data_IF_637412108272
#
_entry.id   IF_637412108272
#
_cell.length_a   1.000
_cell.length_b   1.000
_cell.length_c   1.000
_cell.angle_alpha   90.00
_cell.angle_beta   90.00
_cell.angle_gamma   90.00
#
_symmetry.space_group_name_H-M   'P 1'
#
loop_
_entity.id
_entity.type
_entity.pdbx_description
1 polymer ?
#
# COMPACT_ATOMS: atom_id res chain seq x y z
N UNK A 1 6.12 6.59 -3.79
CA UNK A 1 5.77 6.15 -5.11
C UNK A 1 4.65 6.08 -5.11
N UNK A 2 3.78 6.56 -5.92
CA UNK A 2 2.75 6.61 -6.32
C UNK A 2 1.84 5.85 -7.38
N UNK A 3 1.33 4.50 -7.09
CA UNK A 3 0.61 3.31 -7.74
C UNK A 3 -0.51 4.06 -8.14
N UNK A 4 -1.25 4.74 -7.42
CA UNK A 4 -2.76 5.20 -8.13
C UNK A 4 -2.29 5.59 -10.10
N UNK A 5 -3.41 5.09 -10.73
CA UNK A 5 -4.05 5.49 -11.86
C UNK A 5 -4.56 6.73 -11.87
N UNK A 6 -4.64 7.83 -12.59
CA UNK A 6 -5.24 9.19 -13.14
C UNK A 6 -5.67 8.91 -14.55
N UNK A 7 -7.32 9.18 -14.80
CA UNK A 7 -7.76 9.54 -15.87
C UNK A 7 -7.01 11.08 -16.61
N UNK A 8 -6.34 11.11 -17.51
CA UNK A 8 -5.74 12.26 -17.88
C UNK A 8 -6.59 13.14 -18.21
N UNK A 9 -8.12 12.49 -18.53
CA UNK A 9 -9.33 13.25 -18.98
C UNK A 9 -9.64 13.98 -17.68
N UNK A 10 -9.82 13.48 -16.52
CA UNK A 10 -10.41 14.23 -15.70
C UNK A 10 -9.63 15.14 -14.58
N UNK A 11 -9.96 16.63 -14.77
CA UNK A 11 -9.10 17.96 -14.81
C UNK A 11 -9.25 17.67 -13.19
N UNK A 12 -10.16 17.00 -12.47
CA UNK A 12 -9.93 18.04 -10.85
C UNK A 12 -9.04 16.42 -10.36
N UNK A 13 -8.81 15.23 -10.72
CA UNK A 13 -7.68 14.31 -10.55
C UNK A 13 -6.70 14.98 -10.80
N UNK A 14 -6.00 14.97 -12.23
CA UNK A 14 -5.04 15.72 -12.72
C UNK A 14 -4.54 16.95 -11.81
N UNK A 15 -5.76 18.05 -11.31
CA UNK A 15 -5.63 19.09 -10.72
C UNK A 15 -4.76 18.44 -9.41
N UNK A 16 -5.28 17.17 -8.68
CA UNK A 16 -4.85 17.06 -7.32
C UNK A 16 -3.44 15.94 -7.55
N UNK A 17 -2.95 15.89 -8.85
CA UNK A 17 -1.19 15.10 -9.08
C UNK A 17 -0.24 16.35 -9.20
N UNK A 18 -0.91 17.17 -9.52
CA UNK A 18 0.25 18.74 -9.62
C UNK A 18 1.41 19.05 -8.68
N UNK A 19 0.91 18.74 -7.37
CA UNK A 19 1.92 18.67 -5.80
C UNK A 19 2.56 17.29 -6.29
N UNK A 20 2.45 16.27 -6.88
CA UNK A 20 3.47 14.60 -6.96
C UNK A 20 4.34 15.22 -8.03
N UNK A 21 3.90 15.43 -9.28
CA UNK A 21 4.90 16.30 -10.33
C UNK A 21 5.30 17.12 -9.78
N UNK A 22 5.30 17.98 -8.97
CA UNK A 22 6.08 19.21 -9.16
C UNK A 22 6.95 18.83 -7.78
N UNK A 23 7.91 17.79 -7.00
CA UNK A 23 8.07 17.41 -5.61
C UNK A 23 9.77 17.64 -6.41
N UNK A 24 10.90 18.66 -5.84
CA UNK A 24 12.19 18.61 -6.11
C UNK A 24 12.55 16.94 -6.60
N UNK A 25 12.40 15.74 -6.73
CA UNK A 25 12.88 14.40 -6.85
C UNK A 25 12.56 14.50 -8.53
N UNK A 26 11.27 14.92 -8.65
CA UNK A 26 10.99 15.29 -10.07
C UNK A 26 11.67 15.83 -10.51
N UNK A 27 11.83 17.45 -10.36
CA UNK A 27 12.35 18.34 -10.87
C UNK A 27 13.85 18.04 -11.44
N UNK A 28 14.98 17.03 -9.95
CA UNK A 28 15.97 16.91 -10.49
C UNK A 28 16.67 15.94 -10.50
N UNK A 29 16.15 14.98 -10.39
CA UNK A 29 15.86 13.22 -11.57
C UNK A 29 17.08 13.74 -12.83
N UNK A 30 17.71 13.09 -13.01
CA UNK A 30 18.14 12.90 -14.59
C UNK A 30 16.96 12.17 -15.18
N UNK A 31 16.08 10.57 -15.16
CA UNK A 31 15.34 10.20 -15.25
C UNK A 31 13.84 10.36 -14.20
N UNK A 32 12.67 9.93 -14.49
CA UNK A 32 11.38 9.97 -14.06
C UNK A 32 10.83 8.53 -14.86
N UNK A 33 10.37 7.62 -13.62
CA UNK A 33 9.72 6.62 -14.26
C UNK A 33 8.23 6.64 -13.86
N UNK A 34 7.39 6.80 -14.77
CA UNK A 34 6.13 6.22 -13.95
C UNK A 34 5.25 4.97 -14.53
N UNK A 35 3.92 5.17 -13.89
CA UNK A 35 3.56 3.90 -14.10
C UNK A 35 2.69 3.51 -15.25
N UNK A 36 2.53 4.15 -16.06
CA UNK A 36 1.70 3.76 -17.65
C UNK A 36 1.91 5.61 -18.34
N UNK A 37 1.48 5.33 -19.65
CA UNK A 37 1.71 6.41 -20.57
C UNK A 37 0.84 7.18 -19.91
N UNK A 38 -0.28 7.06 -19.37
CA UNK A 38 -1.06 7.91 -18.83
C UNK A 38 -0.54 8.91 -17.82
N UNK A 39 -0.01 8.22 -16.83
CA UNK A 39 0.60 8.64 -15.74
C UNK A 39 1.54 10.00 -16.70
N UNK A 40 2.53 9.44 -17.81
CA UNK A 40 3.38 9.73 -18.40
C UNK A 40 3.01 11.46 -19.22
N UNK A 41 1.61 11.18 -19.96
CA UNK A 41 0.78 12.40 -20.12
C UNK A 41 0.77 13.39 -19.39
N UNK A 42 -0.43 13.03 -18.08
CA UNK A 42 -0.02 13.68 -17.04
C UNK A 42 1.21 14.28 -16.22
N UNK A 43 2.10 13.75 -16.12
CA UNK A 43 3.65 14.63 -15.61
C UNK A 43 3.94 15.37 -16.86
N UNK A 44 4.26 14.82 -17.82
CA UNK A 44 4.38 15.72 -19.15
C UNK A 44 3.69 17.06 -19.16
N UNK A 45 2.32 17.25 -19.27
CA UNK A 45 1.89 18.11 -18.88
C UNK A 45 1.66 19.09 -17.91
N UNK A 46 1.16 18.80 -16.93
CA UNK A 46 1.88 19.82 -15.40
C UNK A 46 3.13 20.23 -15.72
N UNK A 47 4.31 19.61 -16.15
CA UNK A 47 5.99 19.55 -15.69
C UNK A 47 5.93 21.04 -16.81
N UNK A 48 5.00 20.99 -18.34
CA UNK A 48 4.91 21.81 -19.39
C UNK A 48 4.63 23.09 -18.31
N UNK A 49 3.16 23.08 -18.28
CA UNK A 49 2.41 23.98 -17.83
C UNK A 49 3.12 24.39 -16.78
N UNK A 50 4.22 24.25 -15.44
CA UNK A 50 4.21 24.97 -14.49
C UNK A 50 6.08 25.63 -14.89
N UNK A 51 6.20 24.99 -15.97
CA UNK A 51 7.87 25.20 -16.53
C UNK A 51 7.78 26.37 -17.62
N UNK A 52 6.64 26.66 -18.75
CA UNK A 52 7.12 27.16 -19.92
C UNK A 52 5.48 27.86 -19.77
N UNK A 53 4.84 28.49 -18.50
CA UNK A 53 3.74 29.20 -17.96
C UNK A 53 3.90 30.37 -18.96
N UNK A 54 5.16 31.29 -19.51
CA UNK A 54 5.73 32.82 -20.04
C UNK A 54 6.47 32.62 -20.70
N UNK A 55 6.54 31.38 -21.40
CA UNK A 55 7.63 31.24 -22.38
C UNK A 55 7.02 31.47 -24.09
N UNK A 56 7.67 31.81 -24.73
CA UNK A 56 7.48 31.66 -26.20
C UNK A 56 6.71 30.41 -26.70
N UNK A 57 6.01 30.03 -27.64
CA UNK A 57 5.44 28.85 -28.00
C UNK A 57 6.73 28.12 -28.62
N UNK A 58 7.95 28.57 -29.20
CA UNK A 58 8.60 27.68 -29.58
C UNK A 58 9.10 27.13 -28.60
N UNK A 59 9.93 27.95 -27.28
CA UNK A 59 10.43 27.45 -26.53
C UNK A 59 9.30 26.63 -25.90
N UNK A 60 7.85 26.61 -25.12
CA UNK A 60 7.78 25.61 -24.55
C UNK A 60 7.29 24.28 -25.47
N UNK A 61 7.65 23.94 -26.60
CA UNK A 61 7.77 23.15 -27.57
C UNK A 61 9.15 22.59 -26.82
N UNK A 62 10.08 23.37 -26.80
CA UNK A 62 11.56 22.22 -26.48
C UNK A 62 11.47 22.41 -25.12
N UNK A 63 10.94 23.04 -24.03
CA UNK A 63 10.46 22.11 -22.88
C UNK A 63 9.71 21.43 -22.72
N UNK A 64 8.69 20.98 -23.34
CA UNK A 64 7.53 20.38 -23.71
C UNK A 64 8.45 18.78 -23.90
N UNK A 65 9.50 18.96 -25.19
CA UNK A 65 10.70 17.92 -25.81
C UNK A 65 10.72 17.36 -24.52
N UNK A 66 11.81 18.63 -23.95
CA UNK A 66 12.43 18.10 -22.41
C UNK A 66 11.79 17.07 -21.56
N UNK A 67 10.68 17.31 -21.30
CA UNK A 67 10.07 16.34 -20.20
C UNK A 67 9.29 15.35 -20.60
N UNK A 68 8.87 15.17 -21.97
CA UNK A 68 8.83 14.05 -22.81
C UNK A 68 9.83 12.91 -23.24
N UNK A 69 11.33 13.64 -23.06
CA UNK A 69 12.46 12.58 -22.90
C UNK A 69 12.99 12.20 -21.36
N UNK A 70 12.41 13.03 -20.44
CA UNK A 70 12.80 12.99 -19.05
C UNK A 70 11.86 11.94 -18.59
N UNK A 71 10.37 11.59 -19.06
CA UNK A 71 9.59 11.07 -18.33
C UNK A 71 9.14 9.83 -18.90
N UNK A 72 9.06 8.92 -18.12
CA UNK A 72 9.24 7.54 -18.85
C UNK A 72 8.16 6.46 -18.31
N UNK A 73 7.47 6.40 -19.09
CA UNK A 73 5.71 5.53 -18.43
C UNK A 73 6.08 3.99 -18.90
N UNK A 74 7.19 3.32 -18.87
CA UNK A 74 7.19 2.21 -19.40
C UNK A 74 6.85 1.10 -18.14
N UNK A 75 5.99 1.80 -17.30
CA UNK A 75 5.56 0.81 -16.00
C UNK A 75 5.82 1.22 -14.64
N UNK A 76 6.32 0.55 -13.45
CA UNK A 76 6.50 0.21 -12.39
C UNK A 76 7.59 -0.88 -11.89
N UNK A 77 8.94 -1.03 -11.64
CA UNK A 77 9.53 -1.69 -11.05
C UNK A 77 9.31 -2.79 -10.00
N UNK A 78 8.37 -2.18 -9.28
CA UNK A 78 7.69 -2.66 -8.36
C UNK A 78 6.41 -3.55 -8.64
N UNK A 79 6.21 -3.21 -9.17
CA UNK A 79 4.75 -3.99 -9.79
C UNK A 79 5.53 -4.98 -10.04
N UNK A 80 6.81 -4.68 -11.54
CA UNK A 80 7.47 -5.73 -12.35
C UNK A 80 7.97 -6.99 -11.47
N UNK A 81 8.87 -6.18 -10.00
CA UNK A 81 9.40 -7.48 -9.31
C UNK A 81 7.93 -8.18 -8.30
N UNK A 82 7.01 -7.56 -7.98
CA UNK A 82 5.98 -8.51 -7.63
C UNK A 82 5.24 -9.58 -8.48
N UNK A 83 5.25 -9.58 -9.71
CA UNK A 83 4.60 -10.26 -10.56
C UNK A 83 6.03 -11.33 -11.21
N UNK A 84 7.19 -10.95 -11.04
CA UNK A 84 8.10 -11.76 -11.37
C UNK A 84 8.22 -13.01 -9.63
N UNK A 85 8.24 -12.22 -8.72
CA UNK A 85 8.43 -13.09 -7.65
C UNK A 85 7.42 -14.37 -7.70
N UNK A 86 7.87 -15.23 -7.13
CA UNK A 86 7.27 -16.69 -7.33
C UNK A 86 6.99 -17.14 -5.83
N UNK A 87 6.23 -18.00 -5.86
CA UNK A 87 6.04 -18.53 -4.14
C UNK A 87 7.59 -19.43 -3.58
N UNK A 88 8.26 -20.39 -4.77
CA UNK A 88 9.53 -21.09 -4.54
C UNK A 88 10.52 -20.63 -4.31
N UNK A 89 10.33 -19.03 -4.52
CA UNK A 89 11.80 -18.08 -4.43
C UNK A 89 11.65 -17.39 -3.53
N UNK A 90 10.72 -17.20 -2.39
CA UNK A 90 10.64 -16.58 -1.29
C UNK A 90 11.00 -17.12 0.12
N UNK A 91 12.29 -16.69 0.56
CA UNK A 91 12.51 -16.89 1.87
C UNK A 91 11.66 -16.86 2.89
N UNK A 92 11.10 -18.18 3.73
CA UNK A 92 9.97 -18.03 4.43
C UNK A 92 10.53 -17.79 5.87
N UNK A 93 10.48 -17.13 6.72
CA UNK A 93 11.06 -17.78 8.18
C UNK A 93 10.19 -18.95 8.64
N UNK A 94 10.87 -19.45 9.20
CA UNK A 94 10.54 -21.00 10.40
C UNK A 94 9.58 -20.90 10.98
N UNK A 95 9.04 -19.89 11.73
CA UNK A 95 8.09 -19.12 12.49
C UNK A 95 6.86 -18.86 11.58
N UNK A 96 6.96 -18.72 10.47
CA UNK A 96 5.99 -18.47 9.67
C UNK A 96 4.95 -19.74 9.58
N UNK A 97 5.90 -20.33 9.23
CA UNK A 97 5.85 -21.62 8.39
C UNK A 97 4.75 -22.40 9.51
N UNK A 98 5.55 -22.60 10.95
CA UNK A 98 4.69 -22.99 12.20
C UNK A 98 3.01 -22.47 11.88
N UNK A 99 2.89 -21.25 11.94
CA UNK A 99 1.45 -20.90 11.63
C UNK A 99 0.96 -21.19 10.65
N UNK A 100 1.46 -21.21 9.60
CA UNK A 100 0.69 -21.51 8.14
C UNK A 100 0.76 -22.99 8.10
N UNK A 101 1.11 -23.99 8.37
CA UNK A 101 1.10 -25.56 8.66
C UNK A 101 -0.09 -25.67 9.20
N UNK A 102 -1.08 -26.54 8.73
CA UNK A 102 -2.23 -27.61 9.76
C UNK A 102 -0.97 -29.10 10.25
N UNK A 103 -2.23 -29.36 11.22
CA UNK A 103 -1.47 -30.42 11.78
C UNK A 103 -1.41 -31.55 10.85
N UNK A 104 -2.30 -31.64 9.90
CA UNK A 104 -2.35 -32.68 8.40
C UNK A 104 -1.30 -32.43 8.00
N UNK A 105 0.00 -31.20 7.82
CA UNK A 105 0.54 -31.11 6.99
C UNK A 105 0.13 -30.38 5.92
N UNK A 106 -1.05 -30.42 5.29
CA UNK A 106 -2.01 -29.36 4.43
C UNK A 106 -1.48 -27.86 4.94
N UNK A 107 -1.75 -26.59 4.12
CA UNK A 107 -1.38 -25.11 4.40
C UNK A 107 -2.93 -24.35 4.69
N UNK A 108 -2.97 -23.60 5.70
CA UNK A 108 -4.04 -22.78 5.50
C UNK A 108 -4.30 -21.57 4.53
N UNK A 109 -5.06 -21.43 4.74
CA UNK A 109 -5.49 -19.81 3.75
C UNK A 109 -4.73 -18.51 4.72
N UNK A 110 -3.72 -17.84 3.69
CA UNK A 110 -3.09 -16.67 4.32
C UNK A 110 -3.84 -15.66 4.03
N UNK A 111 -4.42 -14.94 4.97
CA UNK A 111 -4.94 -13.33 4.52
C UNK A 111 -3.88 -12.46 5.03
N UNK A 112 -3.85 -11.66 4.01
CA UNK A 112 -2.77 -10.16 4.28
C UNK A 112 -3.62 -9.40 4.47
N UNK A 113 -3.20 -9.19 5.88
CA UNK A 113 -3.82 -7.74 6.99
C UNK A 113 -3.09 -6.60 6.31
N UNK A 114 -3.44 -5.48 6.01
CA UNK A 114 -2.63 -4.35 6.27
C UNK A 114 -3.77 -3.17 7.20
N UNK A 115 -2.67 -2.27 7.65
CA UNK A 115 -3.26 -1.41 8.30
C UNK A 115 -2.56 -0.14 7.75
N UNK A 116 -2.98 0.95 8.12
CA UNK A 116 -2.56 2.29 7.34
C UNK A 116 -2.70 3.39 8.49
N UNK A 117 -1.71 4.00 8.38
CA UNK A 117 -1.04 5.49 8.98
C UNK A 117 -2.38 6.87 9.24
N UNK A 118 -3.25 6.70 8.01
CA UNK A 118 -4.07 7.61 7.54
C UNK A 118 -5.39 7.07 8.17
N UNK A 119 -5.70 5.46 8.29
CA UNK A 119 -6.86 5.40 9.17
C UNK A 119 -6.90 5.36 10.53
N UNK A 120 -5.51 5.21 10.84
CA UNK A 120 -5.47 5.86 12.47
C UNK A 120 -5.34 7.18 12.99
N UNK A 121 -5.12 8.01 11.92
CA UNK A 121 -5.31 9.16 12.03
C UNK A 121 -6.61 9.83 12.08
N UNK A 122 -7.45 9.41 11.23
CA UNK A 122 -8.60 9.95 10.49
C UNK A 122 -9.68 9.57 11.43
N UNK A 123 -9.44 8.35 12.24
CA UNK A 123 -10.85 7.24 12.91
C UNK A 123 -10.02 7.04 14.35
N UNK A 124 -8.76 6.78 14.90
CA UNK A 124 -8.10 6.79 16.07
C UNK A 124 -8.95 5.83 16.93
N UNK A 125 -9.70 5.70 17.43
CA UNK A 125 -10.29 4.92 18.48
C UNK A 125 -11.35 3.38 17.85
N UNK A 126 -11.71 3.87 16.66
CA UNK A 126 -12.60 3.46 15.88
C UNK A 126 -11.82 2.33 15.10
N UNK A 127 -10.55 2.62 14.62
CA UNK A 127 -9.65 1.70 14.17
C UNK A 127 -9.32 0.59 14.97
N UNK A 128 -8.88 0.83 16.58
CA UNK A 128 -8.77 -0.07 17.12
C UNK A 128 -9.68 -0.69 17.53
N UNK A 129 -11.15 -0.42 17.87
CA UNK A 129 -12.23 -1.70 18.12
C UNK A 129 -12.27 -2.39 16.49
N UNK A 130 -12.42 -1.65 15.64
CA UNK A 130 -12.05 -2.85 14.00
C UNK A 130 -10.90 -3.30 14.03
N UNK A 131 -9.58 -3.13 14.95
CA UNK A 131 -8.58 -4.26 15.35
C UNK A 131 -8.79 -5.50 15.87
N UNK A 132 -9.01 -4.99 16.99
CA UNK A 132 -9.16 -5.78 18.36
C UNK A 132 -10.69 -6.90 17.40
N UNK A 133 -11.33 -6.63 16.66
CA UNK A 133 -12.78 -7.61 16.28
C UNK A 133 -11.70 -8.53 15.46
N UNK A 134 -11.25 -7.68 14.45
CA UNK A 134 -10.31 -8.43 13.47
C UNK A 134 -9.42 -10.06 14.17
N UNK A 135 -8.57 -9.37 15.10
CA UNK A 135 -7.70 -10.16 15.01
C UNK A 135 -8.50 -11.66 16.51
N UNK A 136 -9.67 -10.45 17.22
CA UNK A 136 -10.63 -11.96 17.52
C UNK A 136 -11.41 -12.87 16.54
N UNK A 137 -11.89 -12.39 15.50
CA UNK A 137 -12.56 -13.18 14.51
C UNK A 137 -11.08 -14.32 13.58
N UNK A 138 -10.24 -13.97 13.34
CA UNK A 138 -9.08 -14.30 12.81
C UNK A 138 -8.26 -15.69 14.27
N UNK A 139 -8.19 -15.08 15.56
CA UNK A 139 -7.89 -16.12 16.48
C UNK A 139 -9.03 -17.16 16.37
N UNK A 140 -10.41 -17.03 16.32
CA UNK A 140 -11.04 -17.99 16.28
C UNK A 140 -11.37 -18.89 15.28
N UNK A 141 -10.80 -18.42 14.42
CA UNK A 141 -10.51 -19.32 13.18
C UNK A 141 -9.27 -19.89 12.51
N UNK A 142 -8.42 -19.52 13.80
CA UNK A 142 -6.70 -20.27 13.45
C UNK A 142 -6.38 -21.08 12.27
N UNK A 143 -7.51 -22.36 13.21
CA UNK A 143 -7.12 -23.47 12.02
C UNK A 143 -7.42 -23.40 10.84
N UNK A 144 -8.14 -22.93 10.30
CA UNK A 144 -8.69 -22.54 8.85
C UNK A 144 -7.64 -21.52 8.13
N UNK A 145 -6.93 -20.28 8.48
CA UNK A 145 -6.56 -19.22 8.24
C UNK A 145 -5.33 -18.35 9.12
N UNK A 146 -4.36 -18.16 8.00
CA UNK A 146 -3.38 -17.71 9.11
C UNK A 146 -3.32 -16.09 8.77
N UNK A 147 -3.50 -15.41 9.61
CA UNK A 147 -3.40 -14.12 9.38
C UNK A 147 -1.78 -13.30 9.37
N UNK A 148 -1.60 -12.45 8.57
CA UNK A 148 -0.50 -12.14 7.74
C UNK A 148 -0.79 -10.30 8.10
N UNK A 149 -0.44 -9.98 9.54
CA UNK A 149 -0.56 -8.84 9.59
C UNK A 149 0.72 -7.91 9.25
N UNK A 150 0.77 -6.85 8.35
CA UNK A 150 1.78 -6.06 8.02
C UNK A 150 0.92 -4.40 8.26
N UNK A 151 1.08 -3.77 9.25
CA UNK A 151 1.36 -2.41 9.67
C UNK A 151 2.21 -1.32 8.59
N UNK A 152 1.55 -0.33 7.82
CA UNK A 152 2.39 0.56 7.87
C UNK A 152 3.57 0.78 8.77
N UNK A 153 4.96 0.86 7.87
CA UNK A 153 5.95 0.97 8.43
C UNK A 153 6.40 2.53 9.29
N UNK A 154 5.28 3.66 9.18
CA UNK A 154 5.46 4.44 9.62
C UNK A 154 4.42 4.53 10.63
N UNK A 155 3.44 4.20 11.20
CA UNK A 155 2.77 3.90 11.85
C UNK A 155 3.38 4.27 13.58
N UNK A 156 4.22 3.54 14.27
CA UNK A 156 4.87 3.81 15.03
C UNK A 156 5.17 5.47 14.93
N UNK A 157 6.09 5.64 13.67
CA UNK A 157 6.91 6.94 14.14
C UNK A 157 5.59 8.43 13.95
N UNK A 158 4.50 8.26 13.19
CA UNK A 158 3.42 9.07 12.84
C UNK A 158 2.41 9.10 14.18
N UNK A 159 2.10 7.93 14.89
CA UNK A 159 1.01 8.28 16.04
C UNK A 159 1.95 8.90 17.25
N UNK A 160 2.93 7.61 17.50
CA UNK A 160 3.38 7.90 18.61
C UNK A 160 3.81 9.64 18.67
N UNK A 161 4.00 10.48 17.53
CA UNK A 161 4.67 12.32 18.04
C UNK A 161 3.04 12.45 17.58
N UNK A 162 2.22 11.97 17.15
CA UNK A 162 0.80 12.99 17.00
C UNK A 162 -0.41 12.42 18.00
N UNK A 163 -0.36 10.73 18.02
CA UNK A 163 -1.50 10.71 19.21
C UNK A 163 -0.73 9.76 19.82
N UNK A 164 0.61 9.99 21.12
CA UNK A 164 0.78 9.17 22.04
C UNK A 164 -0.30 8.09 22.45
N UNK A 165 -1.55 8.55 23.55
CA UNK A 165 -2.43 7.80 23.78
C UNK A 165 -2.62 6.36 23.04
N UNK A 166 -3.17 6.73 21.52
CA UNK A 166 -3.69 6.02 20.74
C UNK A 166 -2.58 5.20 20.77
N UNK A 167 -1.12 5.55 20.27
CA UNK A 167 -0.33 4.62 20.37
C UNK A 167 0.12 3.52 21.21
N UNK A 168 0.22 4.13 22.77
CA UNK A 168 -0.24 3.26 23.77
C UNK A 168 -1.06 2.06 23.23
N UNK A 169 -2.33 2.15 22.91
CA UNK A 169 -3.18 0.90 22.87
C UNK A 169 -2.73 0.13 21.70
N UNK A 170 -2.52 0.42 20.59
CA UNK A 170 -1.83 0.26 20.01
C UNK A 170 -1.28 -0.83 19.52
N UNK A 171 0.20 -0.18 20.28
CA UNK A 171 1.59 -0.98 20.80
C UNK A 171 1.23 -1.95 21.73
N UNK A 172 0.18 -2.22 22.09
CA UNK A 172 -0.49 -3.35 23.30
C UNK A 172 -1.23 -4.62 22.59
N UNK A 173 -2.15 -3.90 21.67
CA UNK A 173 -2.16 -4.90 20.56
C UNK A 173 -1.56 -5.34 19.69
N UNK A 174 -0.53 -5.01 19.40
CA UNK A 174 1.23 -5.33 18.54
C UNK A 174 1.68 -6.20 19.56
N UNK A 175 2.00 -6.49 20.54
CA UNK A 175 2.93 -6.99 21.90
C UNK A 175 1.92 -8.37 21.79
N UNK A 176 0.63 -8.05 22.50
CA UNK A 176 -0.28 -9.26 22.49
C UNK A 176 -0.22 -10.45 21.42
N UNK A 177 -0.38 -9.73 20.06
CA UNK A 177 -0.33 -11.02 18.93
C UNK A 177 0.39 -11.26 18.96
N UNK A 178 1.82 -10.37 18.91
CA UNK A 178 3.06 -11.50 19.05
C UNK A 178 3.10 -12.36 19.98
N UNK A 179 3.12 -12.28 21.46
CA UNK A 179 3.26 -13.44 21.97
C UNK A 179 2.28 -14.26 22.18
N UNK A 180 1.18 -14.04 21.54
CA UNK A 180 0.14 -15.23 21.42
C UNK A 180 0.45 -15.99 20.09
N UNK A 181 1.46 -15.80 19.04
CA UNK A 181 2.00 -16.27 18.42
C UNK A 181 0.97 -17.03 16.86
N UNK A 182 0.03 -17.32 17.43
CA UNK A 182 -1.31 -17.61 16.26
C UNK A 182 -1.55 -17.12 14.83
N UNK A 183 -0.87 -15.96 14.73
CA UNK A 183 -0.77 -15.15 13.71
C UNK A 183 1.12 -14.81 12.95
N UNK A 184 1.11 -13.82 12.40
CA UNK A 184 2.22 -13.54 11.49
C UNK A 184 2.25 -12.09 11.68
N UNK A 185 3.17 -11.83 12.29
CA UNK A 185 3.05 -10.18 12.19
C UNK A 185 5.01 -10.13 11.22
N UNK A 186 4.35 -9.06 10.59
CA UNK A 186 5.60 -8.75 9.00
C UNK A 186 5.95 -7.51 9.35
N UNK A 187 6.81 -7.06 10.16
CA UNK A 187 7.46 -5.56 9.93
C UNK A 187 8.85 -5.46 9.01
N UNK A 188 9.11 -6.33 8.31
CA UNK A 188 9.95 -6.67 7.13
C UNK A 188 10.00 -5.45 6.25
N UNK A 189 11.42 -5.31 5.60
CA UNK A 189 11.48 -4.51 4.52
C UNK A 189 10.60 -4.98 3.04
N UNK A 190 10.39 -6.44 3.43
CA UNK A 190 10.20 -7.27 2.45
C UNK A 190 8.64 -7.51 2.25
N UNK A 191 8.07 -6.22 1.75
CA UNK A 191 6.61 -6.58 1.30
C UNK A 191 5.72 -7.46 0.27
N UNK A 192 6.97 -7.70 -1.28
CA UNK A 192 6.78 -8.93 -2.18
C UNK A 192 6.77 -9.94 -1.47
N UNK A 193 7.00 -10.33 0.01
CA UNK A 193 7.24 -11.81 0.44
C UNK A 193 5.39 -12.10 1.11
N UNK A 194 5.20 -10.80 1.42
CA UNK A 194 3.36 -11.02 2.18
C UNK A 194 2.55 -11.19 0.60
N UNK A 195 2.67 -9.89 -0.20
CA UNK A 195 1.95 -10.22 -1.52
C UNK A 195 2.01 -11.37 -2.07
N UNK A 196 2.68 -12.36 -2.34
CA UNK A 196 3.20 -13.54 -3.35
C UNK A 196 2.79 -14.46 -2.30
N UNK A 197 2.87 -14.33 -0.90
CA UNK A 197 2.84 -15.57 -0.30
C UNK A 197 1.18 -15.76 0.16
N UNK A 198 0.54 -14.74 0.34
CA UNK A 198 -1.12 -14.27 0.46
C UNK A 198 -1.67 -15.30 -0.62
N UNK A 199 -3.01 -15.58 0.19
CA UNK A 199 -4.34 -16.04 -0.70
C UNK A 199 -5.28 -14.87 -1.11
N UNK A 200 -5.36 -14.16 -0.30
CA UNK A 200 -6.30 -12.72 -0.46
C UNK A 200 -5.97 -11.82 0.60
N UNK A 201 -5.88 -10.27 -0.05
CA UNK A 201 -6.13 -9.19 0.56
C UNK A 201 -7.30 -8.86 1.62
N UNK A 202 -7.06 -8.09 2.79
CA UNK A 202 -7.88 -7.54 3.55
C UNK A 202 -7.30 -6.20 4.29
N UNK A 203 -8.15 -5.28 4.35
CA UNK A 203 -7.99 -4.05 5.03
C UNK A 203 -7.79 -3.20 4.38
N UNK A 204 -7.23 -1.77 4.91
CA UNK A 204 -7.44 -0.42 4.62
C UNK A 204 -6.96 -0.60 2.85
N UNK A 205 -7.30 0.71 2.73
CA UNK A 205 -7.00 1.34 1.04
C UNK A 205 -5.49 1.32 1.02
N UNK A 206 -4.83 1.26 0.21
CA UNK A 206 -3.50 1.32 0.09
C UNK A 206 -2.81 1.32 -1.05
N UNK A 207 -1.76 1.53 -1.26
CA UNK A 207 -1.01 0.84 -2.94
C UNK A 207 -1.00 -0.39 -2.80
N UNK A 208 -1.11 -1.07 -1.79
CA UNK A 208 -0.88 -2.58 -1.80
C UNK A 208 -2.16 -3.43 -2.33
N UNK A 209 -3.54 -2.55 -2.36
CA UNK A 209 -4.31 -3.19 -2.90
C UNK A 209 -4.05 -3.28 -4.07
N UNK A 210 -3.68 -2.37 -4.90
CA UNK A 210 -3.01 -2.31 -6.70
C UNK A 210 -1.99 -3.80 -7.01
N UNK A 211 -0.86 -3.63 -6.10
CA UNK A 211 0.34 -5.24 -6.19
C UNK A 211 -0.60 -6.23 -6.28
N UNK A 212 -1.82 -6.12 -4.88
CA UNK A 212 -2.28 -7.42 -4.81
C UNK A 212 -3.51 -7.78 -5.78
N UNK A 213 -4.04 -6.66 -6.33
CA UNK A 213 -4.95 -6.87 -7.93
C UNK A 213 -3.82 -7.61 -9.21
N UNK A 214 -2.73 -6.64 -9.39
CA UNK A 214 -1.95 -7.21 -10.38
C UNK A 214 -0.85 -8.27 -10.16
N UNK A 215 -1.04 -9.26 -8.96
CA UNK A 215 -0.64 -10.30 -8.11
C UNK A 215 -1.91 -11.91 -8.35
N UNK A 216 -3.23 -10.82 -9.21
CA UNK A 216 -4.33 -11.87 -9.38
C UNK A 216 -5.07 -12.13 -7.86
N UNK A 217 -4.55 -11.31 -6.66
CA UNK A 217 -5.34 -12.07 -5.37
C UNK A 217 -6.09 -11.31 -5.33
N UNK A 218 -7.65 -12.12 -4.44
CA UNK A 218 -8.69 -11.60 -4.26
C UNK A 218 -8.78 -10.24 -3.44
N UNK A 219 -9.18 -8.92 -3.35
CA UNK A 219 -9.39 -7.97 -2.35
C UNK A 219 -10.68 -7.54 -1.82
N UNK A 220 -10.20 -7.38 -0.65
CA UNK A 220 -11.59 -6.57 0.16
C UNK A 220 -10.87 -5.47 0.96
N UNK A 221 -11.35 -4.16 0.61
CA UNK A 221 -10.87 -3.07 1.13
C UNK A 221 -11.94 -2.88 2.51
N UNK A 222 -11.92 -3.08 3.54
CA UNK A 222 -12.90 -2.68 4.54
C UNK A 222 -12.06 -1.35 5.15
N UNK A 223 -12.90 -0.23 4.82
CA UNK A 223 -12.81 0.98 5.99
C UNK A 223 -13.77 0.73 7.31
N UNK A 224 -13.57 2.07 8.17
CA UNK A 224 -13.81 2.06 9.44
C UNK A 224 -15.16 2.48 9.49
N UNK A 225 -15.90 3.37 8.38
CA UNK A 225 -17.09 3.42 8.67
C UNK A 225 -17.93 2.32 7.98
N UNK A 226 -17.56 1.57 7.53
CA UNK A 226 -18.71 0.68 7.28
C UNK A 226 -18.65 -0.46 8.33
N UNK A 227 -18.47 -0.35 9.81
CA UNK A 227 -18.44 -1.00 10.96
C UNK A 227 -19.70 -0.54 11.52
N UNK A 228 -20.47 0.23 11.58
CA UNK A 228 -21.03 1.39 12.37
C UNK A 228 -22.72 1.82 11.62
N UNK A 229 -23.10 1.25 10.57
CA UNK A 229 -24.32 1.26 10.06
C UNK A 229 -25.30 0.35 11.16
N UNK A 230 -25.91 0.52 12.13
CA UNK A 230 -26.90 -0.08 12.85
C UNK A 230 -27.72 -0.30 12.24
N UNK A 231 -27.99 -1.42 12.02
CA UNK A 231 -29.42 -2.08 12.18
C UNK A 231 -29.96 -1.94 12.99
N UNK A 232 -31.17 -0.32 12.55
CA UNK A 232 -32.37 -0.76 13.57
C UNK A 232 -33.36 -1.12 12.45
#
# INVERSE_FOLDING_TARGET
CILGEVDPENKKAVEGMKHFCTVPAVINADKVIVQSEDMRRIYVNVMTEETAKNETPEKQKEIRKYWENKIDGSGSPKVDKVLRTRKEDLDIPEEWLRVIRKPDGSRKKIIFYNTSVSALLQHGEKVLEKLRDVLRIFRENQEEAALLWRPHPLIKATIESMRPGLWEEYEKLVEQYREEGWGIYDDTADVDRAIVLCDAYYGDHSSLVRLCREKGKPVMVQNVEVVGTDAE
#
